data_IF_892922781706
#
_entry.id   IF_892922781706
#
_cell.length_a   1.000
_cell.length_b   1.000
_cell.length_c   1.000
_cell.angle_alpha   90.00
_cell.angle_beta   90.00
_cell.angle_gamma   90.00
#
_symmetry.space_group_name_H-M   'P 1'
#
loop_
_entity.id
_entity.type
_entity.pdbx_description
1 polymer ?
#
# COMPACT_ATOMS: atom_id res chain seq x y z
N UNK A 1 -0.66 3.67 13.15
CA UNK A 1 0.12 2.42 13.80
C UNK A 1 -0.15 1.80 12.06
N UNK A 2 0.54 1.45 11.06
CA UNK A 2 0.24 0.50 10.31
C UNK A 2 0.84 -0.85 10.38
N UNK A 3 -0.05 -1.90 10.32
CA UNK A 3 0.23 -3.41 10.66
C UNK A 3 -0.02 -4.37 9.27
N UNK A 4 0.82 -5.33 8.87
CA UNK A 4 0.33 -6.38 8.01
C UNK A 4 1.06 -7.76 8.51
N UNK A 5 -0.02 -8.17 7.53
CA UNK A 5 -0.13 -9.92 7.88
C UNK A 5 -0.71 -10.67 6.83
N UNK A 6 -0.15 -12.35 7.02
CA UNK A 6 -0.80 -13.13 6.16
C UNK A 6 -2.13 -12.94 5.71
N UNK A 7 -2.84 -12.86 4.51
CA UNK A 7 -4.38 -13.82 4.28
C UNK A 7 -4.33 -14.63 3.24
N UNK A 8 -5.44 -15.37 3.07
CA UNK A 8 -6.01 -16.13 1.91
C UNK A 8 -5.40 -15.70 0.54
N UNK A 9 -5.45 -14.59 0.71
CA UNK A 9 -5.22 -13.80 -0.97
C UNK A 9 -3.97 -13.32 -0.93
N UNK A 10 -3.04 -12.95 0.28
CA UNK A 10 -1.86 -12.50 -0.12
C UNK A 10 -1.32 -11.55 1.59
N UNK A 11 -0.73 -10.41 1.37
CA UNK A 11 -0.37 -9.68 2.43
C UNK A 11 -1.34 -8.45 2.49
N UNK A 12 -2.39 -8.83 3.85
CA UNK A 12 -2.85 -7.65 3.88
C UNK A 12 -2.45 -6.64 4.58
N UNK A 13 -2.31 -5.27 4.39
CA UNK A 13 -1.98 -4.36 5.25
C UNK A 13 -3.39 -3.03 5.59
N UNK A 14 -2.94 -2.84 6.93
CA UNK A 14 -4.05 -2.25 7.25
C UNK A 14 -3.22 -0.80 8.27
N UNK A 15 -3.70 0.52 7.46
CA UNK A 15 -3.11 1.64 8.48
C UNK A 15 -4.59 2.67 9.09
N UNK A 16 -3.69 3.83 10.28
CA UNK A 16 -4.68 4.77 10.24
C UNK A 16 -4.83 5.80 9.28
N UNK A 17 -5.87 6.02 8.49
CA UNK A 17 -5.95 7.39 7.56
C UNK A 17 -6.35 8.45 8.19
N UNK A 18 -6.23 9.91 7.71
CA UNK A 18 -6.64 11.06 7.45
C UNK A 18 -7.34 11.41 6.50
N UNK A 19 -8.40 12.28 6.72
CA UNK A 19 -9.38 12.86 5.70
C UNK A 19 -8.41 13.62 5.26
N UNK A 20 -8.36 14.23 3.73
CA UNK A 20 -8.23 15.38 3.38
C UNK A 20 -6.64 14.76 2.82
N UNK A 21 -6.53 13.04 2.49
CA UNK A 21 -4.90 12.94 2.29
C UNK A 21 -5.34 11.30 1.42
N UNK A 22 -4.64 11.26 0.39
CA UNK A 22 -4.86 9.91 -0.56
C UNK A 22 -3.71 9.03 -0.15
N UNK A 23 -4.01 8.00 -0.35
CA UNK A 23 -3.12 6.84 -0.23
C UNK A 23 -3.37 5.72 -0.87
N UNK A 24 -1.76 5.57 -1.02
CA UNK A 24 -1.68 4.44 -2.32
C UNK A 24 -0.37 3.40 -1.78
N UNK A 25 -0.53 2.37 -2.42
CA UNK A 25 0.41 1.20 -1.95
C UNK A 25 1.85 1.09 -2.95
N UNK A 26 3.00 0.83 -2.60
CA UNK A 26 3.63 0.36 -4.14
C UNK A 26 4.55 -0.71 -3.13
N UNK A 27 4.95 -1.63 -4.30
CA UNK A 27 5.96 -2.95 -4.22
C UNK A 27 7.24 -2.48 -5.04
N UNK A 28 8.12 -3.11 -4.51
CA UNK A 28 9.51 -3.52 -5.22
C UNK A 28 10.40 -5.22 -5.24
N UNK A 29 10.92 -5.45 -5.80
CA UNK A 29 11.69 -6.45 -5.75
C UNK A 29 13.12 -6.62 -4.86
N UNK A 30 13.36 -5.04 -4.97
CA UNK A 30 14.75 -4.39 -3.98
C UNK A 30 14.59 -3.12 -3.79
N UNK A 31 15.39 -2.32 -3.04
CA UNK A 31 15.01 -1.03 -2.20
C UNK A 31 15.54 -0.46 -2.87
N UNK A 32 16.18 -0.21 -4.41
CA UNK A 32 16.29 1.08 -5.21
C UNK A 32 15.27 1.79 -5.91
N UNK A 33 15.64 3.02 -5.42
CA UNK A 33 14.25 4.17 -5.84
C UNK A 33 13.74 4.01 -6.70
N UNK A 34 14.48 3.38 -8.17
CA UNK A 34 14.09 3.85 -9.51
C UNK A 34 13.08 2.01 -9.67
N UNK A 35 13.44 1.31 -9.01
CA UNK A 35 12.62 -0.06 -9.21
C UNK A 35 10.90 -0.46 -8.47
N UNK A 36 10.73 0.95 -7.85
CA UNK A 36 9.37 0.61 -7.00
C UNK A 36 8.20 1.08 -8.19
N UNK A 37 7.03 0.09 -8.41
CA UNK A 37 6.25 -0.50 -9.64
C UNK A 37 5.20 0.67 -9.16
N UNK A 38 4.57 1.16 -10.05
CA UNK A 38 3.19 1.99 -10.51
C UNK A 38 2.03 1.50 -8.81
N UNK A 39 1.19 2.29 -8.10
CA UNK A 39 0.49 1.91 -7.26
C UNK A 39 -0.31 1.01 -7.80
N UNK A 40 -0.11 -0.27 -6.65
CA UNK A 40 -1.38 -1.57 -6.45
C UNK A 40 -2.26 -1.11 -6.36
N UNK A 41 -2.62 0.36 -5.54
CA UNK A 41 -4.10 1.10 -5.83
C UNK A 41 -4.42 2.02 -6.52
N UNK A 42 -4.68 2.08 -7.71
CA UNK A 42 -5.56 2.47 -8.34
C UNK A 42 -6.98 2.47 -8.46
N UNK A 43 -7.69 3.76 -8.47
CA UNK A 43 -6.95 5.35 -7.84
C UNK A 43 -6.55 5.18 -6.29
N UNK A 44 -6.10 6.30 -6.03
CA UNK A 44 -5.61 6.24 -5.02
C UNK A 44 -6.89 5.98 -3.25
N UNK A 45 -6.79 5.29 -2.40
CA UNK A 45 -7.48 5.69 -1.18
C UNK A 45 -7.84 6.59 -0.61
N UNK A 46 -8.66 7.75 -0.59
CA UNK A 46 -9.49 8.78 0.55
C UNK A 46 -9.45 8.41 1.91
N UNK A 47 -8.56 9.15 2.46
CA UNK A 47 -8.44 8.88 3.93
C UNK A 47 -10.15 9.26 4.68
N UNK A 48 -10.10 8.56 5.59
CA UNK A 48 -11.44 8.45 6.12
C UNK A 48 -11.54 9.05 7.81
N UNK A 49 -10.51 9.11 8.25
CA UNK A 49 -10.18 9.42 9.75
C UNK A 49 -9.96 8.00 10.50
N UNK A 50 -10.34 7.17 10.06
CA UNK A 50 -10.59 5.47 10.36
C UNK A 50 -9.11 4.74 9.80
N UNK A 51 -9.66 3.40 10.12
CA UNK A 51 -8.42 2.67 9.52
C UNK A 51 -9.18 2.12 7.74
N UNK A 52 -7.81 2.35 7.16
CA UNK A 52 -7.76 1.90 5.69
C UNK A 52 -7.37 0.33 5.79
N UNK A 53 -7.50 -0.54 4.49
CA UNK A 53 -6.25 -1.75 4.29
C UNK A 53 -6.58 -1.72 2.53
N UNK A 54 -5.29 -2.82 2.73
CA UNK A 54 -5.62 -3.24 1.28
C UNK A 54 -5.00 -4.76 1.07
N UNK A 55 -5.41 -5.81 0.43
CA UNK A 55 -4.40 -6.96 0.34
C UNK A 55 -3.97 -6.83 -0.98
N UNK A 56 -2.50 -6.94 -1.06
CA UNK A 56 -1.72 -7.35 -2.29
C UNK A 56 -2.09 -8.45 -2.32
N UNK A 57 -1.72 -9.19 -3.56
CA UNK A 57 -1.96 -10.32 -4.03
C UNK A 57 -0.65 -11.36 -3.59
N UNK A 58 -0.35 -12.19 -3.51
CA UNK A 58 1.06 -12.96 -3.29
C UNK A 58 0.95 -13.22 -4.80
N UNK A 59 2.04 -13.05 -5.65
CA UNK A 59 2.56 -13.42 -6.81
C UNK A 59 3.74 -14.49 -6.13
N UNK A 60 3.50 -15.65 -6.08
CA UNK A 60 4.08 -16.96 -5.63
C UNK A 60 5.60 -17.34 -5.90
N UNK A 61 5.95 -16.45 -7.21
CA UNK A 61 7.07 -16.18 -8.03
C UNK A 61 8.10 -15.47 -7.57
N UNK A 62 7.76 -13.97 -6.69
CA UNK A 62 8.24 -13.28 -6.52
C UNK A 62 9.37 -12.89 -5.58
N UNK A 63 9.88 -14.10 -4.79
CA UNK A 63 10.93 -13.96 -4.14
C UNK A 63 10.44 -13.09 -2.71
N UNK A 64 11.47 -12.28 -2.26
CA UNK A 64 11.42 -11.57 -1.13
C UNK A 64 11.03 -9.95 -1.85
N UNK A 65 9.56 -9.21 -0.87
CA UNK A 65 9.44 -7.75 -2.07
C UNK A 65 9.21 -6.82 -0.79
N UNK A 66 9.08 -5.31 -1.13
CA UNK A 66 9.16 -4.75 -0.36
C UNK A 66 8.07 -3.66 -0.64
N UNK A 67 7.46 -3.13 0.13
CA UNK A 67 6.24 -2.19 0.14
C UNK A 67 6.36 -0.92 0.98
N UNK A 68 5.72 0.25 0.03
CA UNK A 68 5.68 1.42 0.54
C UNK A 68 4.50 1.64 0.61
N UNK A 69 3.76 2.43 1.60
CA UNK A 69 3.04 3.32 1.97
C UNK A 69 3.14 4.57 1.28
N UNK A 70 2.63 5.24 0.08
CA UNK A 70 2.59 6.64 0.22
C UNK A 70 1.43 7.69 0.48
N UNK A 71 1.46 8.67 0.70
CA UNK A 71 0.75 9.91 1.38
C UNK A 71 0.92 10.79 0.60
N UNK A 72 -0.44 11.62 0.10
CA UNK A 72 -0.50 12.69 -0.83
C UNK A 72 -1.83 13.13 0.19
N UNK A 73 -1.43 14.77 -0.11
CA UNK A 73 -2.49 15.55 -0.10
C UNK A 73 -3.88 15.50 -1.22
N UNK A 74 -4.59 15.47 -0.17
CA UNK A 74 -6.34 15.41 -1.28
C UNK A 74 -5.83 17.14 -2.04
N UNK A 75 -5.34 17.64 -3.24
CA UNK A 75 -5.71 18.14 -3.83
C UNK A 75 -7.25 19.08 -3.90
N UNK A 76 -7.27 20.37 -3.86
CA UNK A 76 -8.55 21.12 -3.51
C UNK A 76 -9.19 20.72 -4.91
#
# INVERSE_FOLDING_TARGET
MAAVAPDAGGLAFRWNSATGRLYSLARATNLVPAEWSAPLIAPPLAGTGGFLGYTSPVDADLGGAFYRLQIELESP
#
